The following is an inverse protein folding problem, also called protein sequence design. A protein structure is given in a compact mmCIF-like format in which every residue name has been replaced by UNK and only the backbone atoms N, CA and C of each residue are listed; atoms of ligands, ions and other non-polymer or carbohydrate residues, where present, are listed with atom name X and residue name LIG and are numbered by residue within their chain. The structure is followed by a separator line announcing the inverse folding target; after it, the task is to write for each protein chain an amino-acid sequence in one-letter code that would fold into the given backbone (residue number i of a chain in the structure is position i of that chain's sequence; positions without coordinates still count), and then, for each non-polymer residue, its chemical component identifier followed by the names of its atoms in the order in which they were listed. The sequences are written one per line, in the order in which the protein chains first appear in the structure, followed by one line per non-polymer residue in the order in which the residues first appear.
data_IF_313496807160
#
_entry.id   IF_313496807160
#
_cell.length_a   1.000
_cell.length_b   1.000
_cell.length_c   1.000
_cell.angle_alpha   90.00
_cell.angle_beta   90.00
_cell.angle_gamma   90.00
#
_symmetry.space_group_name_H-M   'P 1'
#
loop_
_entity.id
_entity.type
_entity.pdbx_description
1 polymer ?
#
# COMPACT_ATOMS: atom_id res chain seq x y z
N UNK A 1 -6.03 2.98 -8.27
CA UNK A 1 -6.42 2.41 -6.81
C UNK A 1 -6.85 3.30 -5.76
N UNK A 2 -8.05 2.79 -5.02
CA UNK A 2 -8.70 3.43 -4.16
C UNK A 2 -7.70 2.99 -2.41
N UNK A 3 -7.42 4.20 -1.85
CA UNK A 3 -6.51 3.71 -0.71
C UNK A 3 -7.26 3.64 0.52
N UNK A 4 -8.61 3.45 0.41
CA UNK A 4 -9.46 2.67 1.41
C UNK A 4 -8.74 1.40 2.56
N UNK A 5 -8.28 0.91 1.90
CA UNK A 5 -7.58 -0.30 2.78
C UNK A 5 -6.52 0.38 3.50
N UNK A 6 -5.78 0.91 2.50
CA UNK A 6 -4.43 1.78 3.26
C UNK A 6 -4.70 2.56 4.82
N UNK A 7 -6.14 3.75 4.72
CA UNK A 7 -6.74 4.11 5.23
C UNK A 7 -7.21 3.08 6.73
N UNK A 8 -8.07 2.38 6.19
CA UNK A 8 -8.51 1.90 7.02
C UNK A 8 -7.29 1.06 7.94
N UNK A 9 -6.12 0.41 7.66
CA UNK A 9 -5.33 0.11 8.81
C UNK A 9 -4.32 0.93 8.97
N UNK A 10 -4.50 2.26 8.25
CA UNK A 10 -3.49 3.25 9.26
C UNK A 10 -4.26 3.71 10.23
N UNK A 11 -5.21 3.99 10.25
CA UNK A 11 -6.73 4.27 11.13
C UNK A 11 -6.57 3.11 12.40
N UNK A 12 -6.52 2.02 12.18
CA UNK A 12 -6.69 0.71 13.49
C UNK A 12 -5.31 0.80 14.11
N UNK A 13 -3.79 0.77 13.35
CA UNK A 13 -3.05 1.02 14.33
C UNK A 13 -1.80 1.59 13.43
N UNK A 14 -1.76 3.16 13.30
CA UNK A 14 -1.29 3.76 12.39
C UNK A 14 0.47 3.82 13.13
N UNK A 15 0.92 2.84 13.92
CA UNK A 15 2.29 2.47 14.44
C UNK A 15 3.21 1.76 13.27
N UNK A 16 2.02 0.60 12.98
CA UNK A 16 2.32 -0.62 12.24
C UNK A 16 2.32 -0.25 11.04
N UNK A 17 1.58 0.45 10.13
CA UNK A 17 1.66 1.16 9.16
C UNK A 17 2.97 2.20 8.98
N UNK A 18 3.51 3.20 9.88
CA UNK A 18 4.99 4.07 9.96
C UNK A 18 5.77 2.90 9.72
N UNK A 19 5.67 1.69 10.65
CA UNK A 19 7.31 0.79 10.40
C UNK A 19 7.29 0.32 9.37
N UNK A 20 6.93 0.42 7.80
CA UNK A 20 6.71 0.06 6.52
C UNK A 20 8.04 0.92 5.88
N UNK A 21 7.96 2.26 6.36
CA UNK A 21 9.12 2.65 5.44
C UNK A 21 10.23 2.23 6.10
N UNK A 22 10.67 1.71 7.16
CA UNK A 22 11.90 1.21 7.71
C UNK A 22 12.00 -0.29 7.94
N UNK A 23 11.46 -1.10 6.96
CA UNK A 23 10.95 -2.50 6.98
C UNK A 23 11.25 -2.75 4.99
N UNK A 24 12.67 -3.39 5.13
CA UNK A 24 12.81 -3.62 3.74
C UNK A 24 12.03 -4.50 2.39
N UNK A 25 11.24 -5.26 3.63
CA UNK A 25 10.26 -6.20 2.95
C UNK A 25 8.73 -5.39 2.44
N UNK A 26 8.95 -4.55 2.95
CA UNK A 26 7.59 -3.85 2.43
C UNK A 26 8.25 -2.76 1.38
N UNK A 27 9.14 -2.81 1.13
CA UNK A 27 9.95 -2.17 0.00
C UNK A 27 10.40 -3.06 -1.27
N UNK A 28 9.79 -2.56 -2.52
CA UNK A 28 10.78 -2.79 -3.55
C UNK A 28 12.37 -2.91 -3.55
N UNK A 29 12.72 -3.86 -4.71
CA UNK A 29 14.29 -3.92 -4.33
C UNK A 29 14.92 -2.73 -5.38
N UNK A 30 14.37 -1.98 -5.97
CA UNK A 30 14.64 -0.47 -6.48
C UNK A 30 14.04 0.45 -6.24
N UNK A 31 12.67 0.13 -5.97
CA UNK A 31 11.60 1.19 -5.64
C UNK A 31 10.93 0.77 -4.20
N UNK A 32 11.29 2.71 -3.71
CA UNK A 32 10.59 2.92 -2.31
C UNK A 32 9.60 3.24 -2.61
N UNK A 33 8.44 2.34 -1.47
CA UNK A 33 6.68 2.00 -1.60
C UNK A 33 6.66 3.19 -0.64
N UNK A 34 7.31 3.22 0.23
CA UNK A 34 6.91 3.76 1.23
C UNK A 34 7.71 4.72 2.41
N UNK A 35 7.45 6.33 2.25
CA UNK A 35 8.01 7.41 2.97
C UNK A 35 7.81 8.05 3.92
N UNK A 36 8.35 8.43 4.44
CA UNK A 36 8.14 9.88 5.57
C UNK A 36 7.96 11.04 5.18
N UNK A 37 8.13 11.25 3.84
CA UNK A 37 8.31 12.42 2.81
C UNK A 37 8.15 11.84 1.68
N UNK A 38 7.10 12.61 0.82
CA UNK A 38 6.81 12.43 -0.63
C UNK A 38 8.07 12.79 -1.36
N UNK A 39 8.63 11.60 -2.17
CA UNK A 39 9.81 11.80 -2.88
C UNK A 39 9.79 11.77 -3.88
N UNK A 40 10.81 12.86 -4.49
CA UNK A 40 10.64 13.33 -6.24
C UNK A 40 10.33 11.77 -6.89
N UNK A 41 10.90 10.56 -6.52
CA UNK A 41 10.95 9.47 -7.43
C UNK A 41 9.55 8.47 -7.67
N UNK A 42 9.00 8.77 -6.79
CA UNK A 42 7.55 8.28 -5.88
C UNK A 42 6.50 8.48 -7.33
N UNK A 43 6.36 7.64 -7.71
CA UNK A 43 4.73 7.39 -9.04
C UNK A 43 3.70 7.41 -8.32
N UNK A 44 2.33 8.53 -8.63
CA UNK A 44 1.09 8.68 -7.82
C UNK A 44 1.59 8.06 -6.86
N UNK A 45 2.28 8.85 -5.87
CA UNK A 45 2.68 8.93 -4.33
C UNK A 45 1.37 9.47 -3.93
N UNK A 46 0.57 9.10 -2.94
CA UNK A 46 -0.36 9.15 -1.97
C UNK A 46 0.13 9.23 -0.25
N UNK A 47 -0.50 10.15 0.20
CA UNK A 47 -0.73 10.13 1.72
C UNK A 47 -1.57 8.99 2.75
N UNK A 48 -1.15 8.67 3.25
CA UNK A 48 -1.53 7.75 4.64
C UNK A 48 -2.50 8.64 5.54
N UNK A 49 -3.26 9.42 6.06
CA UNK A 49 -2.74 10.62 6.51
C UNK A 49 -2.76 9.91 7.76
N UNK A 50 -3.95 8.87 8.39
CA UNK A 50 -3.46 8.75 9.76
C UNK A 50 -2.31 8.20 10.02
N UNK A 51 -1.09 7.95 9.35
CA UNK A 51 -0.16 7.39 9.71
C UNK A 51 1.21 8.74 9.35
N UNK A 52 0.99 9.84 8.34
CA UNK A 52 1.41 10.84 8.06
C UNK A 52 2.58 10.45 7.29
N UNK A 53 2.31 9.28 6.16
CA UNK A 53 3.65 8.38 5.26
C UNK A 53 3.07 8.61 3.85
N UNK A 54 3.85 8.61 2.79
CA UNK A 54 3.46 8.48 1.56
C UNK A 54 3.55 7.03 0.89
N UNK A 55 2.98 6.40 0.00
CA UNK A 55 2.90 5.18 -0.29
C UNK A 55 2.74 5.56 -2.25
N UNK A 56 3.97 4.78 -2.94
CA UNK A 56 3.37 4.76 -4.43
C UNK A 56 2.44 3.52 -4.58
N UNK A 57 1.66 4.44 -5.52
CA UNK A 57 0.51 3.48 -5.95
C UNK A 57 0.84 3.33 -7.28
N UNK A 58 1.79 3.67 -8.20
CA UNK A 58 2.19 3.20 -9.26
C UNK A 58 2.36 1.74 -9.62
N UNK A 59 1.48 0.61 -9.69
CA UNK A 59 1.73 -0.81 -9.37
C UNK A 59 0.80 -1.66 -10.43
N UNK A 60 1.05 -2.59 -10.37
CA UNK A 60 0.13 -3.22 -11.62
C UNK A 60 -0.26 -4.04 -10.42
N UNK A 61 -1.70 -4.61 -10.86
CA UNK A 61 -2.69 -5.12 -10.24
C UNK A 61 -2.21 -6.26 -9.22
N UNK A 62 -1.61 -7.21 -9.73
CA UNK A 62 -0.61 -7.98 -8.89
C UNK A 62 0.19 -7.36 -7.62
N UNK A 63 0.75 -6.46 -7.99
CA UNK A 63 1.56 -5.30 -7.62
C UNK A 63 0.92 -5.24 -5.97
N UNK A 64 -0.40 -4.43 -6.37
CA UNK A 64 -0.86 -3.73 -5.30
C UNK A 64 -1.47 -4.73 -4.65
N UNK A 65 -1.65 -6.04 -5.01
CA UNK A 65 -2.91 -7.72 -4.39
C UNK A 65 -1.33 -7.68 -3.44
N UNK A 66 -0.51 -7.66 -4.05
CA UNK A 66 0.95 -8.69 -2.57
C UNK A 66 1.02 -7.68 -1.58
N UNK A 67 1.30 -5.89 -2.36
CA UNK A 67 1.49 -5.15 -1.32
C UNK A 67 0.47 -5.34 -0.04
N UNK A 68 -0.97 -5.46 -0.79
CA UNK A 68 -1.81 -5.44 0.20
C UNK A 68 -2.04 -7.03 1.28
N UNK A 69 -1.39 -7.74 0.79
CA UNK A 69 -0.90 -8.96 1.36
C UNK A 69 0.07 -8.93 2.52
N UNK A 70 0.70 -8.51 1.90
CA UNK A 70 2.15 -7.84 2.94
C UNK A 70 1.69 -6.87 4.17
N UNK A 71 0.67 -5.77 3.95
CA UNK A 71 0.47 -5.19 5.14
C UNK A 71 -0.88 -6.13 5.49
N UNK A 72 -1.57 -6.88 5.35
CA UNK A 72 -2.29 -7.22 5.75
C UNK A 72 -1.46 -8.46 7.15
N UNK A 73 -0.54 -8.92 6.27
CA UNK A 73 0.16 -9.91 7.53
C UNK A 73 0.85 -9.62 8.46
N UNK A 74 1.48 -8.18 8.39
CA UNK A 74 2.09 -7.22 9.38
C UNK A 74 1.05 -7.08 10.56
N UNK A 75 -0.31 -6.47 10.41
CA UNK A 75 -1.39 -6.59 11.20
C UNK A 75 -1.88 -8.06 11.74
N UNK A 76 -1.35 -9.03 11.78
CA UNK A 76 -1.13 -10.56 11.79
C UNK A 76 -2.94 -11.18 11.71
N UNK A 77 -3.35 -10.24 10.44
CA UNK A 77 -4.37 -10.72 10.29
C UNK A 77 -4.67 -12.07 8.66
N UNK A 78 -5.25 -12.92 8.89
CA UNK A 78 -5.05 -14.42 7.83
C UNK A 78 -6.17 -13.74 6.48
N UNK A 79 -5.14 -14.67 5.46
CA UNK A 79 -5.42 -14.30 4.23
C UNK A 79 -6.66 -15.52 3.99
N UNK A 80 -6.91 -16.38 4.77
CA UNK A 80 -8.28 -16.93 4.63
C UNK A 80 -9.36 -16.19 5.12
N UNK A 81 -9.14 -15.03 5.91
CA UNK A 81 -10.36 -14.41 6.49
C UNK A 81 -10.74 -13.52 5.76
N UNK A 82 -10.18 -13.03 4.71
CA UNK A 82 -10.77 -12.02 3.54
C UNK A 82 -10.26 -12.40 1.85
N UNK A 83 -11.58 -11.19 0.86
CA UNK A 83 -11.32 -12.14 -0.05
C UNK A 83 -11.20 -10.35 -0.81
N UNK A 84 -9.73 -10.21 -1.30
CA UNK A 84 -9.23 -8.58 -2.23
C UNK A 84 -9.72 -9.18 -3.39
N UNK A 85 -10.78 -8.19 -4.00
CA UNK A 85 -11.44 -7.84 -4.99
C UNK A 85 -10.88 -6.69 -5.66
N UNK A 86 -9.97 -7.02 -6.83
CA UNK A 86 -9.79 -5.65 -7.84
C UNK A 86 -10.69 -5.82 -8.58
N UNK A 87 -11.44 -4.47 -8.75
CA UNK A 87 -12.52 -4.34 -10.28
C UNK A 87 -10.98 -3.80 -11.26
N UNK A 88 -11.31 -4.22 -12.36
CA UNK A 88 -10.55 -4.28 -13.63
C UNK A 88 -11.25 -2.86 -13.81
N UNK A 89 -10.53 -1.69 -14.84
CA UNK A 89 -10.92 -0.73 -15.48
C UNK A 89 -10.76 -1.35 -16.88
N UNK A 90 -12.21 -1.88 -17.50
CA UNK A 90 -12.39 -1.90 -19.40
C UNK A 90 -12.45 -0.71 -19.71
N UNK A 91 -12.44 0.46 -19.71
CA UNK A 91 -12.39 1.53 -20.21
C UNK A 91 -11.62 1.22 -21.59
N UNK A 92 -11.87 1.44 -22.95
CA UNK A 92 -11.54 1.19 -23.76
C UNK A 92 -10.41 1.94 -23.80
N UNK A 93 -9.21 1.02 -24.62
CA UNK A 93 -7.58 1.62 -24.49
C UNK A 93 -8.43 2.34 -26.32
N UNK A 94 -8.51 3.37 -26.28
CA UNK A 94 -8.54 4.43 -27.69
C UNK A 94 -7.01 4.39 -28.08
#
# INVERSE_FOLDING_TARGET
MDLKVFEFLGKEDPSVVRSFVDDSKMNGKKVIYFSRVKLPTMRAAREIKYANIYVETNLSANGIRNLLIKMLNKYNIKLSDYKIYLKADYSELH
#
